data_IF_725288069960
#
_entry.id   IF_725288069960
#
_cell.length_a   1.000
_cell.length_b   1.000
_cell.length_c   1.000
_cell.angle_alpha   90.00
_cell.angle_beta   90.00
_cell.angle_gamma   90.00
#
_symmetry.space_group_name_H-M   'P 1'
#
loop_
_entity.id
_entity.type
_entity.pdbx_description
1 polymer ?
2 non-polymer ?
3 non-polymer ?
4 water ?
#
# COMPACT_ATOMS: atom_id res chain seq x y z
N UNK A 28 -48.11 -6.52 -6.37
CA UNK A 28 -46.70 -6.69 -6.74
C UNK A 28 -45.79 -5.99 -5.72
N UNK A 29 -44.86 -6.72 -5.14
CA UNK A 29 -43.96 -6.10 -4.17
C UNK A 29 -42.93 -5.22 -4.86
N UNK A 30 -42.30 -4.34 -4.08
CA UNK A 30 -41.12 -3.69 -4.60
C UNK A 30 -39.88 -4.57 -4.48
N UNK A 31 -38.87 -4.23 -5.26
CA UNK A 31 -37.59 -4.89 -5.31
C UNK A 31 -36.51 -3.89 -4.96
N UNK A 32 -35.62 -4.22 -4.02
CA UNK A 32 -34.48 -3.35 -3.77
C UNK A 32 -33.39 -3.66 -4.77
N UNK A 33 -33.04 -2.66 -5.57
CA UNK A 33 -32.10 -2.79 -6.66
C UNK A 33 -30.78 -2.23 -6.19
N UNK A 34 -29.74 -3.02 -6.17
CA UNK A 34 -28.51 -2.45 -5.66
C UNK A 34 -27.33 -2.70 -6.56
N UNK A 35 -26.73 -1.62 -6.98
CA UNK A 35 -25.55 -1.69 -7.79
C UNK A 35 -24.33 -1.71 -6.93
N UNK A 36 -23.21 -1.70 -7.59
CA UNK A 36 -21.95 -1.85 -6.88
C UNK A 36 -21.73 -0.72 -5.85
N UNK A 37 -22.26 0.49 -6.09
CA UNK A 37 -22.07 1.56 -5.13
C UNK A 37 -22.69 1.21 -3.79
N UNK A 38 -23.97 0.81 -3.80
CA UNK A 38 -24.64 0.43 -2.57
C UNK A 38 -24.02 -0.81 -1.95
N UNK A 39 -23.61 -1.77 -2.79
CA UNK A 39 -23.06 -3.01 -2.25
C UNK A 39 -21.73 -2.76 -1.54
N UNK A 40 -20.86 -1.92 -2.11
CA UNK A 40 -19.56 -1.73 -1.46
C UNK A 40 -19.72 -0.87 -0.22
N UNK A 41 -20.68 0.06 -0.22
CA UNK A 41 -21.01 0.77 1.01
C UNK A 41 -21.40 -0.22 2.10
N UNK A 42 -22.25 -1.17 1.76
CA UNK A 42 -22.76 -2.08 2.75
C UNK A 42 -21.71 -3.10 3.17
N UNK A 43 -20.74 -3.44 2.31
CA UNK A 43 -19.65 -4.32 2.75
C UNK A 43 -18.92 -3.73 3.96
N UNK A 44 -18.64 -2.43 3.93
CA UNK A 44 -17.97 -1.79 5.06
C UNK A 44 -18.90 -1.65 6.27
N UNK A 45 -20.18 -1.36 6.04
CA UNK A 45 -21.10 -1.29 7.18
C UNK A 45 -21.16 -2.59 7.93
N UNK A 46 -21.13 -3.71 7.21
CA UNK A 46 -21.22 -5.04 7.84
C UNK A 46 -20.04 -5.33 8.75
N UNK A 47 -18.89 -4.68 8.54
CA UNK A 47 -17.73 -4.82 9.41
C UNK A 47 -17.72 -3.75 10.51
N UNK A 48 -18.79 -2.97 10.63
CA UNK A 48 -18.90 -1.90 11.62
C UNK A 48 -17.69 -0.99 11.58
N UNK A 49 -17.21 -0.65 10.39
CA UNK A 49 -16.11 0.29 10.37
C UNK A 49 -16.26 1.20 9.15
N UNK A 50 -15.40 2.20 9.09
CA UNK A 50 -15.44 3.24 8.07
C UNK A 50 -14.35 2.99 7.04
N UNK A 51 -14.71 3.05 5.76
CA UNK A 51 -13.71 2.74 4.76
C UNK A 51 -14.03 3.37 3.43
N UNK A 52 -12.98 3.50 2.60
CA UNK A 52 -13.12 3.94 1.21
C UNK A 52 -12.24 3.03 0.35
N UNK A 53 -12.69 2.85 -0.89
CA UNK A 53 -11.94 2.17 -1.94
C UNK A 53 -11.82 3.15 -3.11
N UNK A 54 -10.61 3.56 -3.43
CA UNK A 54 -10.33 4.48 -4.53
C UNK A 54 -9.89 3.65 -5.71
N UNK A 55 -10.51 3.85 -6.88
CA UNK A 55 -10.14 3.12 -8.10
C UNK A 55 -9.63 4.12 -9.14
N UNK A 56 -8.55 3.80 -9.87
CA UNK A 56 -8.09 4.66 -10.96
C UNK A 56 -7.80 3.84 -12.18
N UNK A 57 -8.43 4.19 -13.31
CA UNK A 57 -8.00 3.58 -14.56
C UNK A 57 -8.30 4.58 -15.67
N UNK A 58 -7.45 4.58 -16.70
CA UNK A 58 -7.60 5.54 -17.82
C UNK A 58 -7.68 6.98 -17.32
N UNK A 59 -6.85 7.29 -16.32
CA UNK A 59 -6.78 8.62 -15.70
C UNK A 59 -8.14 9.10 -15.20
N UNK A 60 -9.00 8.17 -14.79
CA UNK A 60 -10.24 8.52 -14.08
C UNK A 60 -10.26 7.85 -12.71
N UNK A 61 -10.65 8.58 -11.66
CA UNK A 61 -10.72 8.09 -10.28
C UNK A 61 -12.18 7.98 -9.89
N UNK A 62 -12.60 6.86 -9.33
CA UNK A 62 -13.93 6.73 -8.76
C UNK A 62 -13.81 6.32 -7.30
N UNK A 63 -14.75 6.74 -6.46
CA UNK A 63 -14.72 6.41 -5.04
C UNK A 63 -15.86 5.50 -4.64
N UNK A 64 -15.59 4.50 -3.82
CA UNK A 64 -16.60 3.57 -3.33
C UNK A 64 -16.38 3.39 -1.83
N UNK A 65 -17.43 2.94 -1.13
CA UNK A 65 -17.35 2.58 0.29
C UNK A 65 -18.35 3.40 1.09
N UNK A 66 -18.24 3.29 2.42
CA UNK A 66 -19.23 3.95 3.27
C UNK A 66 -18.73 5.24 3.88
N UNK A 67 -17.48 5.66 3.57
CA UNK A 67 -16.87 6.83 4.17
C UNK A 67 -16.03 7.51 3.09
N UNK A 68 -16.71 8.13 2.12
CA UNK A 68 -16.00 8.70 0.98
C UNK A 68 -15.13 9.86 1.37
N UNK A 69 -15.42 10.55 2.49
CA UNK A 69 -14.54 11.65 2.86
C UNK A 69 -13.15 11.19 3.25
N UNK A 70 -12.95 9.89 3.47
CA UNK A 70 -11.60 9.39 3.76
C UNK A 70 -10.65 9.56 2.56
N UNK A 71 -11.20 9.62 1.36
CA UNK A 71 -10.37 9.57 0.15
C UNK A 71 -9.45 10.77 0.06
N UNK A 72 -9.88 11.93 0.59
CA UNK A 72 -8.94 13.05 0.60
C UNK A 72 -8.60 13.52 2.01
N UNK A 73 -8.58 12.57 2.97
CA UNK A 73 -8.08 12.77 4.33
C UNK A 73 -6.68 12.15 4.41
N UNK A 74 -5.76 12.83 5.12
CA UNK A 74 -4.39 12.35 5.27
C UNK A 74 -4.31 11.32 6.39
N UNK A 75 -3.62 10.21 6.13
CA UNK A 75 -3.36 9.17 7.15
C UNK A 75 -1.90 8.76 7.13
N UNK A 76 -1.40 8.23 8.25
CA UNK A 76 -0.04 7.73 8.15
C UNK A 76 -0.02 6.55 7.19
N UNK A 77 1.04 6.41 6.39
CA UNK A 77 1.04 5.35 5.35
C UNK A 77 1.32 3.96 5.88
N UNK A 78 1.95 3.87 7.05
CA UNK A 78 2.39 2.59 7.61
C UNK A 78 3.17 1.81 6.55
N UNK A 79 2.95 0.49 6.47
CA UNK A 79 3.81 -0.32 5.63
C UNK A 79 3.66 -0.02 4.15
N UNK A 80 2.62 0.73 3.72
CA UNK A 80 2.62 1.05 2.29
C UNK A 80 3.83 1.88 1.91
N UNK A 81 4.44 2.58 2.88
CA UNK A 81 5.63 3.38 2.59
C UNK A 81 6.79 2.50 2.13
N UNK A 83 6.96 0.64 -0.32
CA UNK A 83 7.14 0.76 -1.75
C UNK A 83 8.11 1.90 -2.11
N UNK A 84 7.93 3.04 -1.46
CA UNK A 84 8.78 4.18 -1.74
C UNK A 84 10.15 4.06 -1.08
N UNK A 85 10.22 3.45 0.11
CA UNK A 85 11.51 3.20 0.73
C UNK A 85 12.38 2.36 -0.21
N UNK A 86 11.78 1.32 -0.78
CA UNK A 86 12.53 0.46 -1.70
C UNK A 86 12.99 1.22 -2.93
N UNK A 87 12.11 2.01 -3.55
CA UNK A 87 12.50 2.77 -4.73
C UNK A 87 13.68 3.69 -4.42
N UNK A 88 13.61 4.42 -3.31
CA UNK A 88 14.69 5.33 -2.94
C UNK A 88 15.98 4.56 -2.66
N UNK A 89 15.88 3.46 -1.92
CA UNK A 89 17.10 2.72 -1.57
C UNK A 89 17.76 2.09 -2.79
N UNK A 90 16.96 1.55 -3.71
CA UNK A 90 17.54 0.98 -4.93
C UNK A 90 18.08 2.06 -5.85
N UNK A 91 17.35 3.16 -6.01
CA UNK A 91 17.80 4.20 -6.92
C UNK A 91 19.13 4.77 -6.46
N UNK A 92 19.32 4.91 -5.17
CA UNK A 92 20.49 5.56 -4.62
C UNK A 92 21.55 4.55 -4.25
N UNK A 93 21.35 3.30 -4.66
CA UNK A 93 22.35 2.25 -4.59
C UNK A 93 22.79 2.02 -3.17
N UNK A 94 21.83 2.07 -2.24
CA UNK A 94 22.05 1.67 -0.86
C UNK A 94 21.83 0.19 -0.66
N UNK A 95 21.22 -0.48 -1.64
CA UNK A 95 20.98 -1.92 -1.57
C UNK A 95 20.79 -2.39 -3.00
N UNK A 96 20.50 -3.68 -3.15
CA UNK A 96 20.17 -4.21 -4.46
C UNK A 96 19.18 -5.36 -4.23
N UNK A 97 18.55 -5.81 -5.31
CA UNK A 97 17.46 -6.77 -5.15
C UNK A 97 17.92 -8.14 -4.66
N UNK A 98 19.21 -8.46 -4.74
CA UNK A 98 19.69 -9.76 -4.30
C UNK A 98 20.30 -9.72 -2.89
N UNK A 99 20.47 -8.54 -2.32
CA UNK A 99 21.08 -8.45 -1.00
C UNK A 99 20.23 -9.22 0.01
N UNK A 100 20.89 -10.05 0.84
CA UNK A 100 20.20 -10.75 1.92
C UNK A 100 20.43 -9.95 3.18
N UNK A 101 19.36 -9.40 3.76
CA UNK A 101 19.42 -8.67 5.03
C UNK A 101 19.40 -9.67 6.17
N UNK A 102 20.44 -9.67 7.00
CA UNK A 102 20.56 -10.71 8.02
C UNK A 102 19.69 -10.41 9.23
N UNK A 103 19.09 -11.46 9.79
CA UNK A 103 18.46 -11.36 11.10
C UNK A 103 19.56 -11.48 12.14
N UNK A 104 19.78 -10.39 12.88
CA UNK A 104 20.95 -10.31 13.75
C UNK A 104 20.65 -10.71 15.19
N UNK A 105 19.42 -11.14 15.46
CA UNK A 105 19.20 -11.92 16.68
C UNK A 105 18.20 -11.30 17.65
N UNK A 106 17.62 -10.13 17.38
CA UNK A 106 16.66 -9.57 18.33
C UNK A 106 15.30 -10.27 18.12
N UNK A 107 14.52 -10.32 19.20
CA UNK A 107 13.19 -10.92 19.12
C UNK A 107 12.29 -10.00 18.30
N UNK A 108 11.74 -10.51 17.18
CA UNK A 108 10.94 -9.67 16.27
C UNK A 108 9.44 -9.84 16.56
N UNK A 109 8.61 -8.98 15.94
CA UNK A 109 7.19 -9.01 16.28
C UNK A 109 6.54 -10.34 15.90
N UNK A 110 7.07 -11.02 14.88
CA UNK A 110 6.56 -12.30 14.40
C UNK A 110 7.72 -13.23 14.19
N UNK A 111 7.56 -14.49 14.60
CA UNK A 111 8.55 -15.50 14.31
C UNK A 111 8.84 -15.63 12.82
N UNK A 112 7.84 -15.39 11.94
CA UNK A 112 8.07 -15.48 10.50
C UNK A 112 9.11 -14.48 10.02
N UNK A 113 9.39 -13.42 10.79
CA UNK A 113 10.38 -12.43 10.40
C UNK A 113 11.79 -12.77 10.90
N UNK A 114 11.92 -13.84 11.68
CA UNK A 114 13.20 -14.16 12.32
C UNK A 114 14.03 -15.04 11.40
N UNK A 115 14.49 -14.43 10.31
CA UNK A 115 15.21 -15.16 9.29
C UNK A 115 15.92 -14.14 8.41
N UNK A 116 16.97 -14.58 7.69
CA UNK A 116 17.60 -13.69 6.69
C UNK A 116 16.68 -13.58 5.48
N UNK A 117 16.59 -12.39 4.87
CA UNK A 117 15.67 -12.27 3.74
C UNK A 117 16.04 -11.08 2.85
N UNK A 118 15.55 -11.12 1.60
CA UNK A 118 15.79 -10.03 0.68
C UNK A 118 14.76 -8.92 0.90
N UNK A 119 14.98 -7.78 0.21
CA UNK A 119 14.02 -6.68 0.22
C UNK A 119 12.65 -7.15 -0.23
N UNK A 120 12.62 -7.99 -1.28
CA UNK A 120 11.36 -8.47 -1.80
C UNK A 120 10.64 -9.38 -0.86
N UNK A 121 11.38 -10.27 -0.19
CA UNK A 121 10.67 -11.10 0.78
C UNK A 121 10.21 -10.27 1.98
N UNK A 122 11.00 -9.28 2.39
CA UNK A 122 10.57 -8.40 3.46
C UNK A 122 9.35 -7.55 3.07
N UNK A 123 9.27 -7.17 1.81
CA UNK A 123 8.07 -6.50 1.31
C UNK A 123 6.82 -7.36 1.53
N UNK A 124 6.87 -8.63 1.07
CA UNK A 124 5.71 -9.51 1.17
C UNK A 124 5.35 -9.79 2.62
N UNK A 125 6.36 -9.91 3.49
CA UNK A 125 6.07 -10.14 4.90
C UNK A 125 5.79 -8.85 5.68
N UNK A 126 5.97 -7.69 5.06
CA UNK A 126 5.89 -6.42 5.75
C UNK A 126 6.88 -6.35 6.92
N UNK A 127 8.09 -6.87 6.71
CA UNK A 127 9.06 -7.02 7.80
C UNK A 127 9.73 -5.68 8.07
N UNK A 128 9.10 -4.87 8.90
CA UNK A 128 9.61 -3.53 9.21
C UNK A 128 11.07 -3.46 9.66
N UNK A 129 11.66 -4.42 10.42
CA UNK A 129 13.09 -4.23 10.77
C UNK A 129 14.02 -4.18 9.57
N UNK A 130 13.67 -4.89 8.48
CA UNK A 130 14.51 -4.82 7.29
C UNK A 130 14.45 -3.43 6.70
N UNK A 131 13.26 -2.87 6.63
CA UNK A 131 13.09 -1.53 6.06
C UNK A 131 13.56 -0.42 7.02
N UNK A 132 13.65 -0.68 8.34
CA UNK A 132 14.31 0.27 9.22
C UNK A 132 15.80 0.28 8.96
N UNK A 133 16.39 -0.90 8.71
CA UNK A 133 17.81 -0.94 8.37
C UNK A 133 18.05 -0.17 7.07
N UNK A 134 17.16 -0.34 6.09
CA UNK A 134 17.35 0.36 4.83
C UNK A 134 17.15 1.86 5.00
N UNK A 135 16.12 2.26 5.75
CA UNK A 135 15.91 3.70 5.96
C UNK A 135 17.12 4.34 6.63
N UNK A 136 17.74 3.64 7.59
CA UNK A 136 18.90 4.20 8.26
C UNK A 136 20.09 4.34 7.32
N UNK A 137 20.27 3.39 6.38
CA UNK A 137 21.34 3.52 5.38
C UNK A 137 21.10 4.73 4.48
N UNK A 138 19.85 4.94 4.11
CA UNK A 138 19.50 6.07 3.26
C UNK A 138 19.82 7.36 4.01
N UNK A 139 19.37 7.43 5.25
CA UNK A 139 19.72 8.53 6.13
C UNK A 139 18.69 9.64 6.06
N UNK A 140 18.61 10.42 7.13
CA UNK A 140 17.55 11.40 7.25
C UNK A 140 17.58 12.43 6.12
N UNK A 141 18.78 12.91 5.76
CA UNK A 141 18.89 14.00 4.77
C UNK A 141 18.46 13.54 3.37
N UNK A 142 19.03 12.44 2.89
CA UNK A 142 18.66 11.92 1.59
C UNK A 142 17.19 11.50 1.56
N UNK A 143 16.71 10.87 2.65
CA UNK A 143 15.32 10.43 2.67
C UNK A 143 14.38 11.62 2.54
N UNK A 144 14.64 12.69 3.32
CA UNK A 144 13.77 13.85 3.27
C UNK A 144 13.81 14.52 1.89
N UNK A 145 15.01 14.61 1.30
CA UNK A 145 15.13 15.20 -0.02
C UNK A 145 14.38 14.38 -1.07
N UNK A 146 14.48 13.04 -0.99
CA UNK A 146 13.84 12.17 -1.98
C UNK A 146 12.33 12.18 -1.81
N UNK A 147 11.86 12.15 -0.57
CA UNK A 147 10.41 12.19 -0.35
C UNK A 147 9.83 13.50 -0.87
N UNK A 148 10.57 14.60 -0.71
CA UNK A 148 10.10 15.90 -1.21
C UNK A 148 10.19 15.98 -2.74
N UNK A 149 11.24 15.38 -3.34
CA UNK A 149 11.36 15.35 -4.80
C UNK A 149 10.16 14.63 -5.42
N UNK A 150 9.82 13.45 -4.91
CA UNK A 150 8.63 12.70 -5.34
C UNK A 150 7.34 13.45 -5.01
N UNK A 151 7.31 14.20 -3.90
CA UNK A 151 6.09 14.84 -3.45
C UNK A 151 5.07 13.88 -2.86
N UNK A 152 5.51 12.93 -2.02
CA UNK A 152 4.63 11.91 -1.48
C UNK A 152 3.87 12.43 -0.28
N UNK A 153 2.55 12.57 -0.41
CA UNK A 153 1.75 13.02 0.73
C UNK A 153 2.13 14.42 1.18
N UNK A 154 2.26 14.59 2.49
CA UNK A 154 2.67 15.89 3.01
C UNK A 154 4.18 16.06 3.00
N UNK A 155 4.89 15.06 2.52
CA UNK A 155 6.34 15.11 2.26
C UNK A 155 7.13 15.50 3.51
N UNK A 156 6.60 15.21 4.70
CA UNK A 156 7.25 15.62 5.95
C UNK A 156 7.68 14.38 6.71
N UNK A 157 8.98 14.23 6.99
CA UNK A 157 9.46 13.06 7.72
C UNK A 157 10.07 13.38 9.09
N UNK A 158 10.24 14.65 9.45
CA UNK A 158 10.70 14.94 10.81
C UNK A 158 12.14 14.51 11.03
N UNK A 159 12.46 14.17 12.30
CA UNK A 159 13.82 13.88 12.72
C UNK A 159 14.10 12.41 13.07
N UNK A 160 13.10 11.51 13.03
CA UNK A 160 13.30 10.10 13.40
C UNK A 160 13.23 9.27 12.13
N UNK A 161 14.40 8.85 11.63
CA UNK A 161 14.48 8.21 10.33
C UNK A 161 13.92 6.79 10.30
N UNK A 162 13.63 6.19 11.44
CA UNK A 162 13.25 4.78 11.48
C UNK A 162 11.79 4.56 11.82
N UNK A 163 10.97 5.63 11.92
CA UNK A 163 9.57 5.39 12.23
C UNK A 163 8.66 6.47 11.69
N UNK A 164 9.13 7.33 10.78
CA UNK A 164 8.36 8.49 10.41
C UNK A 164 7.12 8.12 9.61
N UNK A 165 7.10 6.91 9.05
CA UNK A 165 5.96 6.43 8.27
C UNK A 165 4.98 5.66 9.12
N UNK A 166 5.29 5.45 10.40
CA UNK A 166 4.48 4.63 11.30
C UNK A 166 3.68 5.44 12.32
N UNK A 167 4.22 6.55 12.82
CA UNK A 167 3.60 7.34 13.91
C UNK A 167 3.60 8.82 13.57
N UNK A 168 3.58 9.16 12.29
CA UNK A 168 3.77 10.52 11.89
C UNK A 168 5.24 10.88 11.92
N UNK A 169 5.61 11.99 11.31
CA UNK A 169 4.73 13.04 10.78
C UNK A 169 4.30 12.85 9.34
N UNK A 170 4.83 11.87 8.63
CA UNK A 170 4.45 11.67 7.24
C UNK A 170 3.00 11.18 7.15
N UNK A 171 2.21 11.82 6.27
CA UNK A 171 0.83 11.40 6.08
C UNK A 171 0.50 11.57 4.61
N UNK A 172 -0.48 10.81 4.14
CA UNK A 172 -0.82 10.77 2.71
C UNK A 172 -2.28 10.42 2.57
N UNK A 173 -2.93 10.95 1.50
CA UNK A 173 -4.32 10.57 1.33
C UNK A 173 -4.49 9.31 0.45
N UNK A 174 -5.64 8.66 0.54
CA UNK A 174 -5.87 7.49 -0.33
C UNK A 174 -5.81 7.85 -1.80
N UNK A 175 -6.29 9.02 -2.19
CA UNK A 175 -6.17 9.47 -3.59
C UNK A 175 -4.70 9.64 -3.96
N UNK A 176 -3.89 10.25 -3.08
CA UNK A 176 -2.46 10.33 -3.38
C UNK A 176 -1.82 8.95 -3.51
N UNK A 177 -2.24 7.97 -2.70
CA UNK A 177 -1.66 6.66 -2.85
C UNK A 177 -2.07 6.03 -4.17
N UNK A 178 -3.33 6.23 -4.60
CA UNK A 178 -3.70 5.55 -5.85
C UNK A 178 -2.97 6.21 -7.00
N UNK A 179 -2.75 7.53 -6.94
CA UNK A 179 -1.99 8.17 -8.01
C UNK A 179 -0.55 7.66 -8.02
N UNK A 180 0.04 7.53 -6.84
CA UNK A 180 1.40 7.03 -6.73
C UNK A 180 1.51 5.61 -7.29
N UNK A 181 0.62 4.70 -6.84
CA UNK A 181 0.81 3.31 -7.27
C UNK A 181 0.45 3.15 -8.75
N UNK A 182 -0.47 3.95 -9.28
CA UNK A 182 -0.73 3.90 -10.72
C UNK A 182 0.48 4.35 -11.51
N UNK A 183 1.22 5.36 -11.02
CA UNK A 183 2.43 5.77 -11.71
C UNK A 183 3.47 4.68 -11.65
N UNK A 184 3.61 4.02 -10.50
CA UNK A 184 4.55 2.90 -10.44
C UNK A 184 4.19 1.85 -11.48
N UNK A 185 2.91 1.51 -11.56
CA UNK A 185 2.50 0.42 -12.44
C UNK A 185 2.81 0.74 -13.88
N UNK A 186 2.73 2.02 -14.22
CA UNK A 186 2.96 2.50 -15.57
C UNK A 186 4.42 2.93 -15.82
N UNK A 187 5.30 2.70 -14.83
CA UNK A 187 6.71 3.10 -14.93
C UNK A 187 6.83 4.60 -15.19
N UNK A 188 5.99 5.41 -14.54
CA UNK A 188 5.99 6.86 -14.75
C UNK A 188 6.46 7.66 -13.52
N UNK A 189 6.92 7.00 -12.44
CA UNK A 189 7.52 7.74 -11.35
C UNK A 189 8.90 8.26 -11.76
N UNK A 190 9.41 9.29 -11.07
CA UNK A 190 10.73 9.83 -11.46
C UNK A 190 11.87 9.02 -10.86
N UNK A 191 11.93 7.75 -11.23
CA UNK A 191 12.99 6.83 -10.87
C UNK A 191 13.39 6.08 -12.13
N UNK A 192 14.54 5.43 -12.12
CA UNK A 192 14.92 4.70 -13.33
C UNK A 192 13.90 3.59 -13.63
N UNK A 193 13.83 3.19 -14.90
CA UNK A 193 12.87 2.15 -15.29
C UNK A 193 13.18 0.80 -14.64
N UNK A 194 14.46 0.46 -14.51
CA UNK A 194 14.82 -0.81 -13.88
C UNK A 194 14.42 -0.84 -12.41
N UNK A 195 14.66 0.24 -11.69
CA UNK A 195 14.27 0.28 -10.29
C UNK A 195 12.76 0.12 -10.13
N UNK A 196 11.97 0.79 -10.97
CA UNK A 196 10.51 0.63 -10.86
C UNK A 196 10.08 -0.79 -11.20
N UNK A 197 10.69 -1.37 -12.23
CA UNK A 197 10.35 -2.75 -12.61
C UNK A 197 10.66 -3.67 -11.46
N UNK A 198 11.81 -3.47 -10.81
CA UNK A 198 12.20 -4.38 -9.73
C UNK A 198 11.27 -4.26 -8.53
N UNK A 199 10.83 -3.05 -8.19
CA UNK A 199 9.91 -2.90 -7.06
C UNK A 199 8.53 -3.47 -7.41
N UNK A 200 8.06 -3.24 -8.64
CA UNK A 200 6.82 -3.86 -9.07
C UNK A 200 6.88 -5.37 -8.83
N UNK A 201 7.98 -6.01 -9.22
CA UNK A 201 8.08 -7.46 -9.05
C UNK A 201 7.97 -7.89 -7.58
N UNK A 202 8.37 -7.02 -6.64
CA UNK A 202 8.25 -7.36 -5.22
C UNK A 202 6.82 -7.38 -4.75
N UNK A 203 5.93 -6.73 -5.49
CA UNK A 203 4.55 -6.50 -5.08
C UNK A 203 3.54 -7.49 -5.63
N UNK A 204 3.95 -8.49 -6.43
CA UNK A 204 2.99 -9.43 -7.01
C UNK A 204 2.40 -10.25 -5.89
N UNK A 205 1.06 -10.27 -5.81
CA UNK A 205 0.32 -11.00 -4.78
C UNK A 205 -0.36 -12.25 -5.32
N UNK A 206 -0.81 -12.23 -6.56
CA UNK A 206 -1.60 -13.34 -7.07
C UNK A 206 -1.62 -13.26 -8.58
N UNK A 207 -1.64 -14.42 -9.24
CA UNK A 207 -1.85 -14.48 -10.69
C UNK A 207 -2.82 -15.61 -10.95
N UNK A 208 -3.85 -15.35 -11.75
CA UNK A 208 -4.64 -16.47 -12.24
C UNK A 208 -5.48 -16.02 -13.43
N UNK A 209 -5.60 -16.93 -14.41
CA UNK A 209 -6.49 -16.71 -15.55
C UNK A 209 -6.16 -15.43 -16.30
N UNK A 210 -4.87 -15.13 -16.44
CA UNK A 210 -4.42 -13.97 -17.17
C UNK A 210 -4.52 -12.66 -16.42
N UNK A 211 -5.05 -12.66 -15.19
CA UNK A 211 -5.07 -11.49 -14.32
C UNK A 211 -3.90 -11.57 -13.35
N UNK A 212 -3.37 -10.39 -12.97
CA UNK A 212 -2.34 -10.28 -11.94
C UNK A 212 -2.85 -9.26 -10.93
N UNK A 213 -2.68 -9.54 -9.65
CA UNK A 213 -2.93 -8.51 -8.63
C UNK A 213 -1.61 -8.21 -7.94
N UNK A 214 -1.26 -6.92 -7.88
CA UNK A 214 -0.06 -6.42 -7.22
C UNK A 214 -0.54 -5.55 -6.06
N UNK A 215 0.19 -5.55 -4.94
CA UNK A 215 -0.24 -4.57 -3.93
C UNK A 215 0.57 -4.68 -2.65
N UNK A 216 0.28 -3.74 -1.73
CA UNK A 216 1.00 -3.65 -0.48
C UNK A 216 -0.04 -3.40 0.59
N UNK A 217 -0.03 -4.24 1.63
CA UNK A 217 -0.87 -3.94 2.79
C UNK A 217 -0.18 -2.99 3.77
N UNK A 218 -1.00 -2.40 4.63
CA UNK A 218 -0.47 -1.68 5.76
C UNK A 218 -1.47 -1.61 6.89
N UNK A 219 -0.94 -1.55 8.13
CA UNK A 219 -1.81 -1.41 9.28
C UNK A 219 -1.00 -0.64 10.32
N UNK A 220 -1.38 0.59 10.58
CA UNK A 220 -0.75 1.41 11.59
C UNK A 220 -1.44 1.08 12.91
N UNK A 221 -0.80 0.26 13.74
CA UNK A 221 -1.42 -0.16 14.98
C UNK A 221 -1.07 0.74 16.16
N UNK A 222 -0.12 1.65 16.00
CA UNK A 222 0.42 2.35 17.14
C UNK A 222 -0.06 3.78 17.23
N UNK A 223 -1.09 4.13 16.47
CA UNK A 223 -1.78 5.42 16.59
C UNK A 223 -3.25 5.12 16.83
N UNK A 224 -4.00 6.17 17.21
CA UNK A 224 -5.44 6.07 17.35
C UNK A 224 -6.09 7.22 16.59
N UNK A 225 -7.05 6.94 15.73
CA UNK A 225 -7.58 5.64 15.31
C UNK A 225 -6.58 4.85 14.47
N UNK A 226 -6.65 3.53 14.49
CA UNK A 226 -5.74 2.73 13.69
C UNK A 226 -6.15 2.85 12.23
N UNK A 227 -5.19 2.66 11.32
CA UNK A 227 -5.52 2.81 9.91
C UNK A 227 -5.05 1.58 9.16
N UNK A 228 -5.88 1.09 8.26
CA UNK A 228 -5.56 -0.06 7.43
C UNK A 228 -5.57 0.30 5.96
N UNK A 229 -4.63 -0.28 5.20
CA UNK A 229 -4.42 0.02 3.80
C UNK A 229 -4.29 -1.25 2.97
N UNK A 230 -4.72 -1.16 1.71
CA UNK A 230 -4.26 -2.15 0.73
C UNK A 230 -4.23 -1.41 -0.61
N UNK A 231 -3.03 -1.12 -1.12
CA UNK A 231 -2.83 -0.23 -2.27
C UNK A 231 -2.11 -1.01 -3.35
N UNK A 232 -2.57 -0.91 -4.60
CA UNK A 232 -1.93 -1.79 -5.59
C UNK A 232 -2.65 -1.65 -6.93
N UNK A 233 -2.59 -2.68 -7.78
CA UNK A 233 -3.31 -2.58 -9.04
C UNK A 233 -3.55 -3.98 -9.57
N UNK A 234 -4.54 -4.06 -10.44
CA UNK A 234 -4.85 -5.28 -11.19
C UNK A 234 -4.36 -5.07 -12.61
N UNK A 235 -3.67 -6.06 -13.16
CA UNK A 235 -3.35 -6.07 -14.59
C UNK A 235 -4.29 -7.09 -15.22
N UNK A 236 -5.17 -6.62 -16.13
CA UNK A 236 -6.15 -7.51 -16.76
C UNK A 236 -5.53 -8.27 -17.91
N UNK A 237 -6.22 -9.27 -18.45
CA UNK A 237 -5.59 -10.11 -19.48
C UNK A 237 -5.18 -9.35 -20.73
N UNK A 238 -5.87 -8.27 -21.09
CA UNK A 238 -5.41 -7.50 -22.26
C UNK A 238 -4.35 -6.46 -21.90
N UNK A 239 -3.84 -6.45 -20.67
CA UNK A 239 -2.82 -5.51 -20.26
C UNK A 239 -3.32 -4.25 -19.55
N UNK A 240 -4.64 -4.00 -19.53
CA UNK A 240 -5.15 -2.80 -18.88
C UNK A 240 -4.81 -2.80 -17.39
N UNK A 241 -4.46 -1.63 -16.84
CA UNK A 241 -4.10 -1.49 -15.42
C UNK A 241 -5.28 -0.78 -14.74
N UNK A 242 -5.76 -1.37 -13.64
CA UNK A 242 -6.76 -0.74 -12.80
C UNK A 242 -6.14 -0.65 -11.40
N UNK A 243 -5.81 0.56 -10.97
CA UNK A 243 -5.19 0.75 -9.66
C UNK A 243 -6.23 0.97 -8.57
N UNK A 244 -5.85 0.60 -7.33
CA UNK A 244 -6.78 0.70 -6.20
C UNK A 244 -6.03 1.16 -4.95
N UNK A 245 -6.77 1.86 -4.08
CA UNK A 245 -6.27 2.13 -2.74
C UNK A 245 -7.44 1.94 -1.78
N UNK A 246 -7.38 0.89 -0.95
CA UNK A 246 -8.37 0.68 0.09
C UNK A 246 -7.82 1.30 1.36
N UNK A 247 -8.67 2.03 2.11
CA UNK A 247 -8.21 2.68 3.33
C UNK A 247 -9.38 2.63 4.31
N UNK A 248 -9.16 2.06 5.50
CA UNK A 248 -10.26 1.84 6.43
C UNK A 248 -9.75 2.02 7.87
N UNK A 249 -10.68 2.30 8.78
CA UNK A 249 -10.32 2.29 10.18
C UNK A 249 -10.25 0.85 10.65
N UNK A 250 -9.16 0.50 11.34
CA UNK A 250 -9.00 -0.84 11.91
C UNK A 250 -9.27 -0.83 13.41
N UNK A 251 -9.59 -2.01 13.94
CA UNK A 251 -9.57 -2.23 15.38
C UNK A 251 -8.84 -3.55 15.66
N UNK A 252 -8.38 -3.71 16.91
CA UNK A 252 -7.44 -4.77 17.21
C UNK A 252 -8.03 -6.17 17.08
N UNK A 253 -9.35 -6.31 17.20
CA UNK A 253 -9.97 -7.63 17.07
C UNK A 253 -10.21 -8.06 15.63
N UNK A 254 -9.96 -7.20 14.62
CA UNK A 254 -10.20 -7.64 13.26
C UNK A 254 -9.08 -8.57 12.79
N UNK A 255 -9.38 -9.59 11.98
CA UNK A 255 -8.29 -10.31 11.32
C UNK A 255 -7.65 -9.42 10.28
N UNK A 256 -6.34 -9.58 10.08
CA UNK A 256 -5.68 -8.75 9.08
C UNK A 256 -6.30 -8.96 7.70
N UNK A 257 -6.72 -10.20 7.40
CA UNK A 257 -7.33 -10.52 6.11
C UNK A 257 -8.62 -9.76 5.84
N UNK A 258 -9.19 -9.05 6.81
CA UNK A 258 -10.38 -8.24 6.51
C UNK A 258 -10.13 -7.28 5.34
N UNK A 259 -8.90 -6.79 5.20
CA UNK A 259 -8.60 -5.85 4.11
C UNK A 259 -8.66 -6.57 2.76
N UNK A 260 -8.08 -7.78 2.70
CA UNK A 260 -8.07 -8.56 1.48
C UNK A 260 -9.48 -8.98 1.11
N UNK A 261 -10.27 -9.36 2.11
CA UNK A 261 -11.66 -9.76 1.86
C UNK A 261 -12.45 -8.61 1.25
N UNK A 262 -12.37 -7.43 1.86
CA UNK A 262 -13.15 -6.30 1.38
C UNK A 262 -12.68 -5.88 0.00
N UNK A 263 -11.37 -5.91 -0.23
CA UNK A 263 -10.87 -5.56 -1.56
C UNK A 263 -11.37 -6.54 -2.62
N UNK A 264 -11.24 -7.83 -2.35
CA UNK A 264 -11.54 -8.76 -3.42
C UNK A 264 -13.03 -8.79 -3.74
N UNK A 265 -13.89 -8.71 -2.70
CA UNK A 265 -15.33 -8.69 -2.96
C UNK A 265 -15.70 -7.45 -3.77
N UNK A 266 -15.07 -6.32 -3.45
CA UNK A 266 -15.37 -5.07 -4.16
C UNK A 266 -14.89 -5.12 -5.59
N UNK A 267 -13.66 -5.60 -5.82
CA UNK A 267 -13.16 -5.68 -7.19
C UNK A 267 -14.05 -6.57 -8.05
N UNK A 268 -14.56 -7.66 -7.48
CA UNK A 268 -15.45 -8.54 -8.23
C UNK A 268 -16.78 -7.85 -8.52
N UNK A 269 -17.33 -7.10 -7.54
CA UNK A 269 -18.57 -6.40 -7.78
C UNK A 269 -18.39 -5.35 -8.89
N UNK A 270 -17.20 -4.77 -8.98
CA UNK A 270 -16.91 -3.76 -9.99
C UNK A 270 -16.53 -4.38 -11.33
N UNK A 271 -16.47 -5.72 -11.41
CA UNK A 271 -16.07 -6.43 -12.63
C UNK A 271 -14.67 -6.07 -13.06
N UNK A 272 -13.81 -5.76 -12.09
CA UNK A 272 -12.41 -5.54 -12.40
C UNK A 272 -11.67 -6.89 -12.45
N UNK A 273 -12.12 -7.85 -11.65
CA UNK A 273 -11.74 -9.27 -11.72
C UNK A 273 -13.02 -10.07 -11.80
#
# INVERSE_FOLDING_TARGET
>A
MNKYFTCYVVASLFLSGCTVQHNLINETPSQIVQGHNQVIHQYFDEKNTSGVLVIQTDKKINLYGNALSRANTEYVPASTFXMLNALIGLENQKTDINEIFKWKGEKRSFTAWEKDMTLGEAMKLSAVPVYQELARRIGLDLMQKEVKRIGFGNAEIGQQVDNFWLVGPLKVTPIQEVEFVSQLAHTQLPFSEKVQANVKNMLLLEESNGYKIFGKTGWAMDIKPQVGWLTGWVEQPDGKIVAFALNMEMRSEMPASIRNELLMKSLKQLNII
#
